data_IF_538306245194
#
_entry.id   IF_538306245194
#
_cell.length_a   1.000
_cell.length_b   1.000
_cell.length_c   1.000
_cell.angle_alpha   90.00
_cell.angle_beta   90.00
_cell.angle_gamma   90.00
#
_symmetry.space_group_name_H-M   'P 1'
#
loop_
_entity.id
_entity.type
_entity.pdbx_description
1 polymer ?
#
# COMPACT_ATOMS: atom_id res chain seq x y z
N UNK A 1 -18.50 14.34 1.44
CA UNK A 1 -17.73 14.33 1.57
C UNK A 1 -16.88 15.81 0.99
N UNK A 2 -16.02 16.25 2.18
CA UNK A 2 -15.01 17.61 2.26
C UNK A 2 -13.36 16.86 1.73
N UNK A 3 -13.80 17.35 0.34
CA UNK A 3 -11.92 17.03 -0.15
C UNK A 3 -11.21 18.52 0.16
N UNK A 4 -10.05 17.86 0.48
CA UNK A 4 -8.52 18.78 0.97
C UNK A 4 -7.25 18.19 0.71
N UNK A 5 -6.21 18.96 0.26
CA UNK A 5 -5.08 18.62 -0.19
C UNK A 5 -3.85 19.44 0.87
N UNK A 6 -2.88 18.93 1.13
CA UNK A 6 -1.64 19.52 1.63
C UNK A 6 -0.38 18.81 1.16
N UNK A 7 0.67 19.61 2.36
CA UNK A 7 1.81 18.53 1.62
C UNK A 7 2.83 18.73 2.97
N UNK A 8 3.99 18.31 2.55
CA UNK A 8 4.91 18.36 3.76
C UNK A 8 6.29 18.11 2.88
N UNK A 9 7.85 18.66 3.95
CA UNK A 9 8.86 18.20 3.22
C UNK A 9 9.48 17.00 4.07
N UNK A 10 10.19 16.20 3.34
CA UNK A 10 11.05 14.89 4.08
C UNK A 10 11.65 15.07 2.82
N UNK A 11 13.23 14.48 3.77
CA UNK A 11 14.51 14.22 2.64
C UNK A 11 14.62 15.05 1.19
N UNK A 12 14.59 15.90 1.66
CA UNK A 12 14.55 17.38 0.51
C UNK A 12 13.28 17.50 -0.43
N UNK A 13 12.29 16.26 -0.22
CA UNK A 13 11.42 16.71 -1.73
C UNK A 13 9.62 16.86 -0.88
N UNK A 14 8.89 17.20 -1.61
CA UNK A 14 7.96 17.85 -1.50
C UNK A 14 6.32 16.43 -1.49
N UNK A 15 6.13 16.31 -0.79
CA UNK A 15 4.97 14.85 -0.49
C UNK A 15 3.90 16.04 -0.85
N UNK A 16 3.33 15.47 -1.17
CA UNK A 16 1.55 15.24 -2.10
C UNK A 16 0.65 14.52 -1.07
N UNK A 17 -0.03 15.19 -0.44
CA UNK A 17 -0.78 14.21 0.22
C UNK A 17 -2.76 14.79 -0.07
N UNK A 18 -3.03 14.23 0.61
CA UNK A 18 -5.00 14.46 0.41
C UNK A 18 -5.78 13.79 1.08
N UNK A 19 -6.71 13.86 1.34
CA UNK A 19 -8.03 13.50 2.05
C UNK A 19 -9.23 13.83 1.78
N UNK A 20 -10.27 12.60 2.66
CA UNK A 20 -11.77 12.96 1.99
C UNK A 20 -12.21 13.06 3.70
N UNK A 21 -13.10 14.07 4.04
CA UNK A 21 -13.99 13.89 5.69
C UNK A 21 -15.40 13.82 5.23
N UNK A 22 -16.05 12.71 5.81
CA UNK A 22 -17.19 12.76 5.77
C UNK A 22 -18.01 13.75 7.08
N UNK A 23 -19.25 14.03 7.36
CA UNK A 23 -20.12 15.12 7.83
C UNK A 23 -19.59 14.67 9.77
N UNK A 24 -19.52 13.30 9.54
CA UNK A 24 -19.52 12.79 10.97
C UNK A 24 -18.36 11.83 10.88
N UNK A 25 -17.51 11.91 11.50
CA UNK A 25 -15.94 10.79 11.60
C UNK A 25 -16.06 10.22 13.17
N UNK A 26 -16.01 8.72 12.66
CA UNK A 26 -16.43 7.69 13.44
C UNK A 26 -14.88 6.79 13.76
N UNK A 27 -13.85 7.26 12.54
CA UNK A 27 -12.64 6.51 12.33
C UNK A 27 -11.68 7.62 11.27
N UNK A 28 -10.80 6.85 10.92
CA UNK A 28 -10.03 8.02 10.34
C UNK A 28 -9.15 6.42 9.32
N UNK A 29 -8.69 6.06 8.54
CA UNK A 29 -7.92 5.18 7.40
C UNK A 29 -6.72 6.21 6.62
N UNK A 30 -5.71 6.00 7.32
CA UNK A 30 -4.56 6.25 6.57
C UNK A 30 -4.36 5.13 5.27
N UNK A 31 -4.26 5.36 3.95
CA UNK A 31 -3.81 5.03 2.98
C UNK A 31 -2.63 4.95 1.98
N UNK A 32 -2.22 4.12 2.31
CA UNK A 32 -0.90 3.62 1.59
C UNK A 32 -0.87 2.90 0.26
N UNK A 33 -0.49 3.92 -0.49
CA UNK A 33 -0.86 3.52 -2.39
C UNK A 33 -0.18 2.33 -2.56
N UNK A 34 -0.25 1.60 -3.83
CA UNK A 34 0.68 0.26 -4.57
C UNK A 34 2.07 1.37 -5.35
N UNK A 35 2.61 0.51 -6.09
CA UNK A 35 4.23 0.82 -6.52
C UNK A 35 3.29 1.30 -8.54
N UNK A 36 3.95 2.23 -8.79
CA UNK A 36 3.46 2.60 -10.10
C UNK A 36 2.04 3.44 -10.26
N UNK A 37 1.34 3.66 -8.91
CA UNK A 37 -0.07 4.31 -8.74
C UNK A 37 0.07 5.66 -8.14
N UNK A 38 -0.80 6.01 -7.31
CA UNK A 38 -1.00 7.46 -6.41
C UNK A 38 -1.91 7.10 -5.91
N UNK A 39 -2.35 8.24 -4.74
CA UNK A 39 -3.28 8.38 -3.73
C UNK A 39 -4.48 9.09 -4.75
N UNK A 40 -4.85 9.34 -5.83
CA UNK A 40 -6.03 9.81 -6.38
C UNK A 40 -6.84 8.82 -7.03
N UNK A 41 -6.05 7.13 -7.48
CA UNK A 41 -6.76 6.51 -7.50
C UNK A 41 -7.77 6.02 -6.61
N UNK A 42 -7.45 6.27 -5.35
CA UNK A 42 -8.46 6.03 -3.99
C UNK A 42 -9.52 6.53 -3.88
N UNK A 43 -10.01 7.57 -4.83
CA UNK A 43 -11.37 8.32 -4.23
C UNK A 43 -12.42 7.78 -4.19
N UNK A 44 -12.87 6.47 -5.41
CA UNK A 44 -14.32 5.56 -4.80
C UNK A 44 -13.71 5.36 -3.52
N UNK A 45 -12.56 4.45 -3.00
CA UNK A 45 -12.37 4.21 -2.05
C UNK A 45 -13.32 4.94 -0.77
N UNK A 46 -12.57 6.16 -1.11
CA UNK A 46 -12.44 6.86 0.01
C UNK A 46 -14.02 7.61 0.27
N UNK A 47 -14.50 7.46 -0.62
CA UNK A 47 -16.19 7.80 -1.04
C UNK A 47 -17.06 6.55 -0.32
N UNK A 48 -16.83 5.12 -0.43
CA UNK A 48 -17.29 4.15 0.10
C UNK A 48 -16.84 4.29 1.61
N UNK A 49 -15.67 4.07 2.15
CA UNK A 49 -15.29 4.31 3.77
C UNK A 49 -16.22 5.39 3.85
N UNK A 50 -16.09 7.02 3.35
CA UNK A 50 -16.88 7.99 4.07
C UNK A 50 -18.33 8.26 4.14
N UNK A 51 -19.09 6.78 3.20
CA UNK A 51 -20.43 6.68 3.56
C UNK A 51 -20.34 5.63 4.78
N UNK A 52 -19.60 5.17 5.29
CA UNK A 52 -19.41 4.27 6.39
C UNK A 52 -18.84 4.74 7.04
N UNK A 53 -18.93 6.43 7.47
CA UNK A 53 -18.06 7.33 8.67
C UNK A 53 -16.98 7.36 8.71
N UNK A 54 -16.10 6.90 8.08
CA UNK A 54 -14.28 6.96 7.90
C UNK A 54 -13.84 8.46 7.36
N UNK A 55 -12.97 8.97 7.68
CA UNK A 55 -12.26 9.83 6.83
C UNK A 55 -11.23 9.06 6.51
N UNK A 56 -10.39 9.69 5.20
CA UNK A 56 -9.07 9.20 4.46
C UNK A 56 -8.84 10.04 4.37
N UNK A 57 -7.21 9.52 4.56
CA UNK A 57 -6.09 10.42 4.49
C UNK A 57 -5.20 9.73 3.68
N UNK A 58 -4.75 10.61 2.81
CA UNK A 58 -3.52 9.56 1.69
C UNK A 58 -2.53 10.12 1.21
N UNK A 59 -1.58 9.95 0.70
CA UNK A 59 -0.32 10.76 0.13
C UNK A 59 0.36 10.47 -1.33
N UNK A 60 1.28 10.73 -1.88
CA UNK A 60 1.68 9.98 -2.99
C UNK A 60 2.82 9.75 -2.66
N UNK A 61 3.76 8.74 -2.39
CA UNK A 61 4.82 7.71 -2.02
C UNK A 61 5.95 8.73 -2.61
N UNK A 62 7.24 8.86 -2.26
CA UNK A 62 8.17 8.74 -3.06
C UNK A 62 8.45 8.37 -4.33
N UNK A 63 8.85 9.70 -5.31
CA UNK A 63 8.45 9.38 -6.53
C UNK A 63 7.89 8.62 -7.37
N UNK A 64 6.65 9.37 -6.88
CA UNK A 64 4.84 8.68 -7.41
C UNK A 64 4.18 10.04 -7.28
N UNK A 65 2.94 9.88 -8.35
CA UNK A 65 2.30 10.88 -8.24
C UNK A 65 2.45 12.32 -8.30
N UNK A 66 1.94 13.35 -7.10
CA UNK A 66 2.44 14.66 -7.30
C UNK A 66 4.04 14.70 -6.58
N UNK A 67 4.02 14.26 -5.95
CA UNK A 67 5.58 14.16 -5.05
C UNK A 67 6.20 14.54 -5.71
N UNK A 68 7.20 15.32 -5.51
CA UNK A 68 8.28 16.09 -6.11
C UNK A 68 9.53 14.29 -6.10
N UNK A 69 10.41 14.88 -7.25
CA UNK A 69 11.82 13.89 -6.77
C UNK A 69 12.05 13.19 -8.36
N UNK A 70 12.76 12.23 -7.71
CA UNK A 70 12.99 11.06 -9.07
C UNK A 70 12.07 10.12 -9.29
N UNK A 71 11.59 9.69 -10.30
CA UNK A 71 10.24 8.61 -10.82
C UNK A 71 10.93 7.30 -9.95
N UNK A 72 9.98 7.24 -9.16
CA UNK A 72 9.81 5.33 -8.76
C UNK A 72 11.84 5.02 -7.94
N UNK A 73 12.02 6.38 -7.52
CA UNK A 73 13.45 6.68 -6.21
C UNK A 73 12.82 6.75 -5.14
N UNK A 74 13.22 6.27 -4.14
CA UNK A 74 12.98 6.79 -2.05
C UNK A 74 14.63 6.76 -1.70
N UNK A 75 14.47 7.77 -0.91
CA UNK A 75 16.23 7.86 -0.68
C UNK A 75 16.57 6.27 0.73
N UNK A 76 15.59 5.98 0.94
CA UNK A 76 15.78 4.73 1.96
C UNK A 76 14.30 4.09 2.48
N UNK A 77 14.58 2.72 2.81
CA UNK A 77 13.41 2.46 2.89
C UNK A 77 12.87 2.42 4.12
N UNK A 78 13.56 3.44 4.79
CA UNK A 78 12.78 4.01 6.43
C UNK A 78 12.22 5.07 5.95
N UNK A 79 12.30 6.02 4.84
CA UNK A 79 11.68 7.45 3.88
C UNK A 79 10.10 6.92 3.89
N UNK A 80 9.86 5.71 3.83
CA UNK A 80 8.58 5.04 3.50
C UNK A 80 7.83 5.02 4.71
N UNK A 81 8.53 4.22 5.69
CA UNK A 81 8.20 4.10 7.29
C UNK A 81 8.04 5.00 8.11
N UNK A 82 8.81 6.36 7.61
CA UNK A 82 8.34 7.97 8.23
C UNK A 82 7.15 8.22 7.85
N UNK A 83 6.98 8.61 6.46
CA UNK A 83 5.82 9.01 5.68
C UNK A 83 4.95 8.40 6.42
N UNK A 84 4.79 7.19 6.38
CA UNK A 84 3.25 6.53 7.25
C UNK A 84 2.77 6.97 8.54
N UNK A 85 4.44 7.24 9.62
CA UNK A 85 4.48 7.79 10.64
C UNK A 85 3.52 9.52 10.72
N UNK A 86 3.96 10.15 9.80
CA UNK A 86 3.93 11.46 9.68
C UNK A 86 2.06 11.70 9.00
N UNK A 87 1.84 11.27 8.14
CA UNK A 87 0.64 10.54 7.59
C UNK A 87 -0.71 10.34 9.28
N UNK A 88 0.03 9.32 10.01
CA UNK A 88 -0.29 8.91 11.21
C UNK A 88 -0.64 10.13 12.11
N UNK A 89 0.38 10.84 12.37
CA UNK A 89 0.46 12.35 13.04
C UNK A 89 -0.23 13.40 12.95
N UNK A 90 -0.89 13.22 11.26
CA UNK A 90 -1.50 14.03 10.70
C UNK A 90 -3.11 13.87 10.74
N UNK A 91 -3.34 12.37 11.26
CA UNK A 91 -4.82 11.70 11.74
C UNK A 91 -5.03 11.93 13.05
N UNK A 92 -4.00 12.32 13.87
CA UNK A 92 -4.26 12.92 15.21
C UNK A 92 -4.53 14.12 15.30
N UNK A 93 -4.11 14.40 14.35
CA UNK A 93 -3.87 16.32 14.52
C UNK A 93 -5.92 16.25 14.10
N UNK A 94 -5.73 16.43 13.42
CA UNK A 94 -6.74 16.85 12.26
C UNK A 94 -8.73 15.76 12.92
N UNK A 95 -8.05 14.95 13.45
CA UNK A 95 -9.43 13.84 13.73
C UNK A 95 -8.97 13.25 15.34
N UNK A 96 -8.99 14.30 16.29
CA UNK A 96 -8.24 13.67 17.63
C UNK A 96 -9.49 13.12 18.37
N UNK A 97 -8.57 11.71 19.08
CA UNK A 97 -9.50 10.88 19.73
C UNK A 97 -10.41 9.82 18.96
N UNK A 98 -10.66 10.16 17.83
CA UNK A 98 -10.83 8.76 17.19
C UNK A 98 -10.09 7.41 16.81
N UNK A 99 -10.68 6.16 16.67
CA UNK A 99 -9.56 5.55 16.12
C UNK A 99 -8.74 5.83 15.23
N UNK A 100 -7.42 5.59 14.82
CA UNK A 100 -6.92 5.31 13.30
C UNK A 100 -6.41 3.97 12.80
N UNK A 101 -6.32 3.74 11.12
CA UNK A 101 -6.72 3.05 10.95
C UNK A 101 -5.35 2.92 9.64
N UNK A 102 -4.66 1.88 9.85
CA UNK A 102 -3.83 1.95 7.85
C UNK A 102 -4.54 0.56 7.15
N UNK A 103 -4.47 1.24 6.08
CA UNK A 103 -4.80 0.47 4.69
C UNK A 103 -3.48 0.35 4.06
N UNK A 104 -2.79 -0.37 3.39
CA UNK A 104 -1.65 -0.50 2.43
C UNK A 104 -1.83 -1.67 1.25
N UNK A 105 -2.06 -1.09 0.10
CA UNK A 105 -2.02 -2.09 -0.96
C UNK A 105 -0.42 -2.25 -1.62
N UNK A 106 -0.39 -3.72 -1.95
CA UNK A 106 1.02 -3.81 -2.48
C UNK A 106 2.01 -3.46 -2.09
N UNK A 107 3.03 -2.43 -2.64
CA UNK A 107 4.10 -1.73 -2.06
C UNK A 107 3.80 -1.70 -1.04
N UNK A 108 2.57 -0.40 -0.30
CA UNK A 108 1.92 -0.03 0.46
C UNK A 108 1.69 -1.21 1.38
N UNK A 109 1.25 -2.29 1.08
CA UNK A 109 0.52 -3.28 1.64
C UNK A 109 2.37 -3.90 2.41
N UNK A 110 3.26 -3.85 1.83
CA UNK A 110 4.12 -4.31 2.14
C UNK A 110 4.77 -3.62 3.59
N UNK A 111 4.88 -2.22 2.92
CA UNK A 111 5.68 -1.23 3.85
C UNK A 111 4.58 -1.11 5.42
N UNK A 112 3.16 -1.07 4.93
CA UNK A 112 2.44 -0.85 6.08
C UNK A 112 2.36 -1.66 6.97
N UNK A 113 2.97 -3.28 6.31
CA UNK A 113 3.04 -4.76 7.30
C UNK A 113 4.33 -4.07 8.38
N UNK A 114 5.64 -3.66 7.49
CA UNK A 114 7.04 -3.46 8.18
C UNK A 114 6.82 -2.36 8.95
N UNK A 115 5.99 -1.34 8.73
CA UNK A 115 5.52 -0.65 9.69
C UNK A 115 5.09 -0.93 11.32
N UNK A 116 3.96 -2.11 11.19
CA UNK A 116 3.96 -2.16 12.32
C UNK A 116 4.42 -3.44 13.24
N UNK A 117 5.01 -4.28 12.97
CA UNK A 117 6.46 -4.88 12.83
C UNK A 117 7.20 -4.22 13.33
N UNK A 118 7.67 -3.29 12.72
CA UNK A 118 8.99 -2.01 14.00
C UNK A 118 8.96 -1.39 14.39
N UNK A 119 7.84 -0.39 14.33
CA UNK A 119 7.62 0.52 14.90
C UNK A 119 6.04 0.66 15.83
N UNK A 120 5.31 -0.88 15.59
CA UNK A 120 4.42 -1.03 17.11
C UNK A 120 3.41 -0.07 17.23
N UNK A 121 3.58 0.98 15.90
CA UNK A 121 2.20 2.04 16.25
C UNK A 121 0.86 2.00 17.19
N UNK A 122 0.51 2.64 18.37
CA UNK A 122 -1.06 2.26 19.08
C UNK A 122 -2.40 2.91 18.14
N UNK A 123 -2.74 1.77 16.87
CA UNK A 123 -3.90 2.23 16.12
C UNK A 123 -4.76 1.10 16.60
N UNK A 124 -6.02 1.01 15.55
CA UNK A 124 -6.98 0.33 16.10
C UNK A 124 -6.73 -1.28 15.33
N UNK A 125 -5.97 -0.55 13.90
CA UNK A 125 -5.81 -2.07 13.24
C UNK A 125 -5.08 -1.39 12.08
N UNK A 126 -5.12 -2.44 11.28
CA UNK A 126 -4.51 -2.13 9.54
C UNK A 126 -5.64 -3.46 9.03
N UNK A 127 -5.24 -3.35 7.46
CA UNK A 127 -5.60 -3.87 6.61
C UNK A 127 -4.32 -3.84 5.33
N UNK A 128 -4.06 -4.96 4.68
CA UNK A 128 -2.93 -5.10 3.36
C UNK A 128 -3.73 -5.82 2.86
N UNK A 129 -3.80 -5.29 1.27
CA UNK A 129 -4.26 -5.81 0.46
C UNK A 129 -2.99 -6.03 -0.97
N UNK A 130 -2.84 -7.72 -1.31
CA UNK A 130 -1.98 -7.70 -1.78
C UNK A 130 -1.01 -7.80 -1.70
N UNK A 131 -0.43 -7.56 -0.59
CA UNK A 131 0.82 -6.91 0.26
C UNK A 131 2.58 -7.87 -0.56
N UNK A 132 3.13 -6.50 -1.44
CA UNK A 132 4.60 -7.08 -1.37
C UNK A 132 5.34 -7.71 -0.64
N UNK A 133 4.99 -8.81 0.05
CA UNK A 133 6.01 -10.13 0.65
C UNK A 133 6.85 -10.70 -0.32
N UNK A 134 6.37 -10.87 -1.29
CA UNK A 134 6.79 -11.95 -2.36
C UNK A 134 6.30 -11.80 -3.75
N UNK A 135 7.31 -11.34 -4.20
CA UNK A 135 6.46 -11.12 -5.98
C UNK A 135 6.08 -12.38 -6.97
N UNK A 136 5.06 -12.02 -7.70
CA UNK A 136 4.53 -13.25 -8.34
C UNK A 136 4.89 -13.73 -9.30
N UNK A 137 6.29 -13.43 -9.76
CA UNK A 137 7.41 -13.85 -10.81
C UNK A 137 8.67 -13.80 -9.98
N UNK A 138 9.40 -14.92 -10.68
CA UNK A 138 11.50 -14.67 -10.64
C UNK A 138 11.41 -13.55 -11.32
N UNK A 139 12.53 -12.40 -10.70
CA UNK A 139 12.81 -11.49 -11.44
C UNK A 139 13.96 -12.10 -12.41
N UNK A 140 14.56 -11.94 -13.36
CA UNK A 140 15.78 -12.57 -14.19
C UNK A 140 17.12 -12.68 -13.02
N UNK A 141 17.69 -13.47 -12.64
CA UNK A 141 18.98 -13.26 -11.87
C UNK A 141 20.27 -12.03 -12.09
N UNK A 142 20.32 -12.02 -13.64
CA UNK A 142 21.52 -10.80 -13.87
C UNK A 142 21.03 -9.54 -13.49
N UNK A 143 19.34 -9.69 -13.57
CA UNK A 143 19.19 -8.00 -12.87
C UNK A 143 18.93 -7.71 -11.74
N UNK A 144 18.87 -9.05 -10.78
CA UNK A 144 19.01 -8.80 -9.51
C UNK A 144 20.25 -8.54 -9.36
N UNK A 145 21.34 -9.26 -9.60
CA UNK A 145 22.48 -8.84 -9.86
C UNK A 145 23.13 -7.79 -10.22
N UNK A 146 22.53 -7.02 -11.10
CA UNK A 146 23.22 -6.01 -11.51
C UNK A 146 22.21 -4.74 -10.92
N UNK A 147 21.13 -4.73 -10.25
CA UNK A 147 20.39 -3.92 -8.58
C UNK A 147 21.20 -4.37 -7.64
N UNK A 148 21.98 -5.29 -7.07
CA UNK A 148 23.19 -5.50 -6.11
C UNK A 148 24.45 -5.08 -6.71
N UNK A 149 24.80 -4.43 -7.44
CA UNK A 149 26.00 -3.65 -7.99
C UNK A 149 26.01 -1.86 -8.00
N UNK A 150 24.59 -2.46 -8.46
CA UNK A 150 24.54 -0.52 -8.97
C UNK A 150 24.51 0.81 -7.53
N UNK A 151 23.30 -0.59 -6.56
CA UNK A 151 23.12 0.16 -5.26
C UNK A 151 24.30 1.23 -4.48
N UNK A 152 25.26 0.27 -4.83
CA UNK A 152 26.67 0.78 -4.16
C UNK A 152 27.25 2.10 -5.10
N UNK A 153 27.14 2.00 -6.25
CA UNK A 153 27.73 2.73 -7.16
C UNK A 153 26.41 3.56 -7.24
N UNK A 154 25.79 3.42 -7.63
CA UNK A 154 24.33 4.70 -7.97
C UNK A 154 23.00 4.15 -7.49
N UNK A 155 22.71 4.50 -6.69
CA UNK A 155 20.98 3.56 -5.91
C UNK A 155 19.81 4.39 -6.52
N UNK A 156 20.39 5.37 -6.85
CA UNK A 156 19.47 6.11 -7.88
C UNK A 156 19.37 5.72 -9.31
N UNK A 157 19.96 4.79 -9.89
CA UNK A 157 20.39 4.46 -11.04
C UNK A 157 18.55 3.64 -11.64
N UNK A 158 17.87 4.62 -12.61
CA UNK A 158 16.43 3.92 -12.61
C UNK A 158 16.31 2.63 -14.17
N UNK A 159 15.61 1.81 -13.86
CA UNK A 159 15.37 1.01 -14.85
C UNK A 159 13.92 1.04 -15.10
N UNK A 160 13.37 0.37 -16.26
CA UNK A 160 11.99 0.29 -16.40
C UNK A 160 11.33 -1.07 -15.14
N UNK A 161 10.26 -0.65 -14.64
CA UNK A 161 9.86 -1.67 -13.77
C UNK A 161 9.04 -2.54 -14.87
N UNK A 162 9.29 -3.87 -14.76
CA UNK A 162 8.36 -4.80 -15.83
C UNK A 162 7.18 -4.88 -14.95
N UNK A 163 5.99 -4.39 -15.11
CA UNK A 163 4.89 -4.66 -14.58
C UNK A 163 3.72 -4.46 -15.64
N UNK A 164 3.15 -6.00 -15.69
CA UNK A 164 2.49 -6.02 -16.53
C UNK A 164 0.85 -5.49 -15.70
N UNK A 165 0.10 -4.28 -16.38
CA UNK A 165 -1.17 -3.92 -16.11
C UNK A 165 -2.03 -4.01 -16.22
N UNK A 166 -2.03 -5.47 -17.52
CA UNK A 166 -3.09 -6.44 -17.65
C UNK A 166 -3.48 -7.35 -16.34
N UNK A 167 -2.16 -7.43 -15.31
CA UNK A 167 -2.68 -8.15 -14.08
C UNK A 167 -3.18 -7.61 -12.97
N UNK A 168 -3.34 -6.12 -12.62
CA UNK A 168 -3.98 -5.47 -12.04
C UNK A 168 -4.96 -5.68 -11.70
N UNK A 169 -6.22 -5.51 -12.42
CA UNK A 169 -7.76 -5.82 -12.22
C UNK A 169 -8.16 -6.86 -13.58
N UNK A 170 -9.51 -7.62 -12.99
CA UNK A 170 -10.07 -8.70 -14.16
C UNK A 170 -10.64 -7.31 -15.12
N UNK A 171 -11.33 -6.14 -14.35
CA UNK A 171 -11.83 -4.71 -14.76
C UNK A 171 -10.69 -4.15 -15.77
N UNK A 172 -11.12 -4.70 -17.52
CA UNK A 172 -10.39 -4.02 -18.69
C UNK A 172 -10.61 -2.35 -18.29
N UNK A 173 -11.56 -1.87 -18.04
CA UNK A 173 -11.99 0.07 -17.98
C UNK A 173 -11.18 0.24 -17.07
N UNK A 174 -10.55 -0.23 -15.68
CA UNK A 174 -9.86 -0.27 -14.87
C UNK A 174 -7.88 -0.37 -15.46
N UNK A 175 -8.07 -1.15 -16.21
CA UNK A 175 -6.55 -1.48 -16.83
C UNK A 175 -6.40 -0.21 -17.81
N UNK A 176 -7.45 0.02 -18.66
CA UNK A 176 -7.44 1.42 -19.56
C UNK A 176 -7.19 2.33 -18.88
N UNK A 177 -7.49 2.92 -17.67
CA UNK A 177 -7.21 3.77 -16.98
C UNK A 177 -6.21 4.37 -16.80
N UNK A 178 -5.39 2.72 -15.96
CA UNK A 178 -4.15 2.77 -15.52
C UNK A 178 -2.84 2.99 -16.61
N UNK A 179 -3.53 2.48 -17.78
CA UNK A 179 -2.33 2.81 -18.65
C UNK A 179 -2.39 4.34 -19.45
N UNK A 180 -3.77 4.84 -19.26
CA UNK A 180 -3.89 6.10 -19.80
C UNK A 180 -3.45 7.28 -19.13
N UNK A 181 -3.35 7.09 -17.29
CA UNK A 181 -2.80 8.29 -16.33
C UNK A 181 -1.38 8.01 -16.58
N UNK A 182 -0.98 9.45 -16.66
CA UNK A 182 0.63 9.95 -16.95
C UNK A 182 1.08 10.11 -15.87
N UNK A 183 0.22 10.26 -14.72
CA UNK A 183 1.43 9.84 -13.17
C UNK A 183 2.03 8.71 -12.89
N UNK A 184 0.99 7.62 -14.29
CA UNK A 184 1.49 5.89 -13.66
C UNK A 184 2.96 6.26 -14.90
N UNK A 185 4.40 5.74 -13.94
CA UNK A 185 5.41 5.82 -14.80
C UNK A 185 6.14 4.97 -15.00
N UNK A 186 5.77 3.15 -14.76
CA UNK A 186 6.49 2.43 -14.99
C UNK A 186 8.24 2.68 -14.67
N UNK A 187 8.72 3.17 -13.66
CA UNK A 187 10.29 3.28 -13.24
C UNK A 187 10.55 3.17 -12.12
N UNK A 188 11.44 2.29 -11.75
CA UNK A 188 12.06 1.90 -10.74
C UNK A 188 13.31 1.89 -10.32
N UNK A 189 13.86 2.16 -9.24
CA UNK A 189 15.70 2.27 -9.20
C UNK A 189 15.88 1.19 -8.26
N UNK A 190 17.86 1.24 -8.37
CA UNK A 190 18.01 -0.12 -7.88
C UNK A 190 17.85 0.16 -6.57
N UNK A 191 17.78 0.76 -5.55
CA UNK A 191 18.15 1.22 -4.39
C UNK A 191 16.50 0.42 -3.62
N UNK A 192 15.37 1.30 -4.82
CA UNK A 192 13.73 1.09 -4.19
C UNK A 192 13.36 -0.78 -4.19
N UNK A 193 14.04 -1.38 -5.78
CA UNK A 193 13.79 -2.56 -6.16
C UNK A 193 13.98 -3.17 -4.65
N UNK A 194 15.49 -3.63 -4.44
CA UNK A 194 16.62 -4.27 -3.38
C UNK A 194 15.93 -3.71 -1.99
N UNK A 195 15.48 -2.44 -1.16
CA UNK A 195 14.53 -2.02 -0.45
C UNK A 195 13.44 -2.69 0.00
N UNK A 196 12.16 -3.06 -0.75
CA UNK A 196 10.96 -3.18 -0.68
C UNK A 196 11.75 -4.75 -0.68
N UNK A 197 12.56 -5.43 -1.55
CA UNK A 197 12.77 -7.17 -1.52
C UNK A 197 13.21 -7.25 -0.17
N UNK A 198 14.17 -6.78 0.02
CA UNK A 198 14.65 -7.03 1.49
C UNK A 198 13.53 -6.95 2.68
N UNK A 199 12.39 -5.77 2.82
CA UNK A 199 11.73 -5.84 3.78
C UNK A 199 10.66 -6.65 3.88
N UNK A 200 10.28 -6.96 2.08
CA UNK A 200 8.83 -8.03 2.23
C UNK A 200 9.47 -9.51 2.50
N UNK A 201 10.62 -10.31 2.35
CA UNK A 201 11.54 -10.85 3.23
C UNK A 201 11.65 -11.26 5.11
N UNK A 202 12.17 -9.59 5.30
CA UNK A 202 12.20 -9.15 6.67
C UNK A 202 11.03 -9.17 7.19
N UNK A 203 9.60 -9.05 6.60
CA UNK A 203 8.34 -8.86 7.26
C UNK A 203 8.08 -10.30 7.49
N UNK A 204 8.30 -11.30 6.38
CA UNK A 204 7.94 -12.74 6.75
C UNK A 204 8.91 -13.28 7.82
N UNK A 205 9.47 -13.20 8.03
CA UNK A 205 10.69 -13.49 9.11
C UNK A 205 10.28 -12.76 10.56
N UNK A 206 9.55 -11.99 10.88
CA UNK A 206 9.31 -11.64 11.77
C UNK A 206 7.58 -11.57 12.14
N UNK A 207 7.03 -12.12 10.90
CA UNK A 207 5.01 -11.74 11.43
C UNK A 207 5.02 -12.36 12.67
N UNK A 208 5.18 -13.16 13.57
CA UNK A 208 5.01 -13.45 14.69
C UNK A 208 5.01 -12.06 16.04
N UNK A 209 5.79 -11.03 15.17
CA UNK A 209 5.90 -10.00 16.05
C UNK A 209 4.61 -8.62 16.01
N UNK A 210 3.83 -8.98 15.10
CA UNK A 210 2.52 -8.83 15.22
C UNK A 210 1.63 -8.31 16.19
N UNK A 211 1.45 -6.94 16.76
CA UNK A 211 0.88 -6.43 17.54
C UNK A 211 -0.74 -5.55 17.73
N UNK A 212 -0.59 -5.07 16.18
CA UNK A 212 -2.23 -4.67 16.03
C UNK A 212 -3.07 -5.40 14.91
N UNK A 213 -4.35 -5.56 15.37
CA UNK A 213 -5.29 -6.27 14.65
C UNK A 213 -5.26 -5.89 13.33
N UNK A 214 -4.86 -7.19 12.24
CA UNK A 214 -4.45 -7.01 10.77
C UNK A 214 -5.47 -7.78 10.32
N UNK A 215 -6.00 -7.34 9.14
CA UNK A 215 -7.13 -7.83 7.92
C UNK A 215 -5.91 -8.09 6.77
N UNK A 216 -5.87 -9.22 6.51
CA UNK A 216 -4.74 -9.74 5.18
C UNK A 216 -5.40 -10.11 4.27
N UNK A 217 -5.76 -9.52 3.28
CA UNK A 217 -6.19 -10.06 1.75
C UNK A 217 -5.25 -10.28 0.54
N UNK A 218 -5.69 -11.74 -0.35
CA UNK A 218 -5.06 -11.63 -1.38
C UNK A 218 -6.11 -12.37 -2.42
N UNK A 219 -5.50 -11.93 -3.68
CA UNK A 219 -6.64 -12.56 -4.87
C UNK A 219 -5.31 -13.47 -5.25
N UNK A 220 -5.99 -14.52 -5.62
CA UNK A 220 -5.48 -15.93 -5.49
C UNK A 220 -4.93 -16.24 -6.78
N UNK A 221 -5.76 -15.56 -8.30
CA UNK A 221 -4.96 -15.38 -9.21
C UNK A 221 -4.17 -13.93 -9.66
N UNK A 222 -3.59 -13.38 -8.60
CA UNK A 222 -2.24 -12.06 -8.63
C UNK A 222 -1.34 -12.72 -9.16
N UNK A 223 -1.39 -11.97 -9.85
CA UNK A 223 0.23 -12.80 -10.97
C UNK A 223 1.40 -11.63 -10.58
N UNK A 224 1.34 -10.16 -9.77
CA UNK A 224 2.10 -9.38 -9.64
C UNK A 224 2.60 -9.51 -8.24
N UNK A 225 2.17 -9.79 -7.19
CA UNK A 225 2.35 -10.06 -5.79
C UNK A 225 1.96 -11.90 -5.60
N UNK A 226 2.74 -12.48 -4.61
CA UNK A 226 2.43 -13.91 -5.00
C UNK A 226 1.54 -13.82 -3.78
N UNK A 227 0.44 -14.26 -3.78
CA UNK A 227 -0.51 -15.11 -2.19
C UNK A 227 0.16 -15.52 -1.85
N UNK A 228 1.11 -16.80 -2.01
CA UNK A 228 1.75 -17.43 -0.94
C UNK A 228 2.88 -16.64 0.13
N UNK A 229 3.50 -15.59 -0.32
CA UNK A 229 3.53 -14.81 0.29
C UNK A 229 2.72 -14.35 1.63
N UNK A 230 1.64 -14.24 1.31
CA UNK A 230 0.52 -13.66 2.16
C UNK A 230 -0.03 -15.09 2.94
N UNK A 231 0.42 -16.29 2.42
CA UNK A 231 -0.14 -17.53 3.19
C UNK A 231 1.02 -17.84 4.09
N UNK A 232 2.29 -17.12 3.75
CA UNK A 232 3.74 -17.54 4.78
C UNK A 232 3.48 -16.69 5.96
N UNK A 233 3.04 -15.47 5.54
CA UNK A 233 2.78 -14.29 6.61
C UNK A 233 1.37 -14.98 7.54
N UNK A 234 0.41 -15.18 7.28
CA UNK A 234 -0.68 -15.72 7.66
C UNK A 234 -0.16 -17.06 8.98
N UNK A 235 0.51 -17.50 8.40
CA UNK A 235 0.94 -19.01 9.41
C UNK A 235 1.98 -18.82 10.22
N UNK A 236 2.43 -17.70 10.51
CA UNK A 236 3.82 -16.97 11.72
C UNK A 236 3.18 -16.22 12.13
N UNK A 237 2.24 -15.29 11.70
CA UNK A 237 1.46 -14.24 12.58
C UNK A 237 0.23 -14.88 13.44
N UNK A 238 0.10 -13.78 14.95
CA UNK A 238 -0.53 -14.41 16.12
C UNK A 238 -1.85 -14.72 15.24
N UNK A 239 -2.92 -15.65 15.79
CA UNK A 239 -3.94 -16.18 15.32
C UNK A 239 -5.11 -14.99 15.76
N UNK A 240 -4.94 -14.51 16.95
CA UNK A 240 -5.99 -13.75 17.48
C UNK A 240 -5.68 -12.07 17.46
N UNK A 241 -4.73 -11.86 16.24
CA UNK A 241 -4.98 -10.49 16.11
C UNK A 241 -5.38 -10.63 14.39
N UNK A 242 -4.96 -11.40 13.71
CA UNK A 242 -4.97 -12.26 11.98
C UNK A 242 -6.08 -12.49 11.81
N UNK A 243 -6.94 -11.77 10.75
CA UNK A 243 -8.19 -11.70 9.42
C UNK A 243 -7.77 -12.26 8.56
N UNK A 244 -7.31 -13.21 8.58
CA UNK A 244 -6.88 -13.61 6.80
C UNK A 244 -7.87 -14.28 5.63
N UNK A 245 -8.30 -13.52 4.60
CA UNK A 245 -8.84 -13.78 3.49
C UNK A 245 -8.21 -13.56 2.17
N UNK A 246 -8.67 -14.91 1.61
CA UNK A 246 -8.22 -15.06 -0.04
C UNK A 246 -9.43 -14.75 -0.61
N UNK A 247 -8.94 -14.42 -2.24
CA UNK A 247 -10.36 -14.18 -2.82
C UNK A 247 -10.54 -14.71 -4.38
N UNK A 248 -11.18 -15.51 -4.20
CA UNK A 248 -10.84 -17.15 -5.56
C UNK A 248 -11.13 -16.06 -6.70
N UNK A 249 -9.93 -16.61 -7.79
CA UNK A 249 -9.84 -16.10 -8.68
C UNK A 249 -9.52 -14.78 -8.89
N UNK A 250 -9.45 -13.45 -7.81
CA UNK A 250 -9.17 -11.70 -8.22
C UNK A 250 -7.76 -12.02 -8.29
N UNK A 251 -7.52 -10.63 -8.90
CA UNK A 251 -6.23 -10.34 -9.09
C UNK A 251 -5.44 -9.36 -8.14
N UNK A 252 -5.01 -8.57 -8.28
CA UNK A 252 -3.74 -7.47 -7.93
C UNK A 252 -4.46 -6.66 -7.15
N UNK A 253 -5.69 -5.78 -7.78
CA UNK A 253 -6.16 -4.62 -7.21
C UNK A 253 -7.81 -5.09 -6.52
N UNK A 254 -7.60 -5.60 -5.65
CA UNK A 254 -8.85 -6.01 -5.59
C UNK A 254 -9.81 -5.14 -5.09
N UNK A 255 -10.09 -3.68 -4.47
CA UNK A 255 -10.64 -2.72 -4.73
C UNK A 255 -11.17 -1.93 -6.23
N UNK A 256 -10.16 -2.56 -6.78
CA UNK A 256 -10.65 -2.24 -8.58
C UNK A 256 -10.96 -3.51 -9.28
N UNK A 257 -11.84 -4.43 -8.80
CA UNK A 257 -12.03 -5.73 -9.23
C UNK A 257 -13.84 -5.20 -10.07
N UNK A 258 -14.07 -5.77 -11.22
CA UNK A 258 -15.28 -5.34 -11.68
C UNK A 258 -16.47 -6.01 -10.79
N UNK A 259 -17.53 -4.98 -11.18
CA UNK A 259 -18.51 -4.97 -10.42
C UNK A 259 -19.49 -6.64 -10.48
N UNK A 260 -19.51 -7.41 -9.44
CA UNK A 260 -20.07 -6.85 -7.82
C UNK A 260 -19.24 -6.94 -7.00
N UNK A 261 -17.84 -7.71 -7.65
CA UNK A 261 -16.75 -8.19 -6.65
C UNK A 261 -16.27 -6.85 -5.64
N UNK A 262 -15.48 -6.30 -6.61
CA UNK A 262 -15.69 -4.33 -5.77
C UNK A 262 -16.20 -4.35 -4.60
N UNK A 263 -17.69 -3.88 -4.41
CA UNK A 263 -18.85 -3.72 -3.89
C UNK A 263 -17.82 -5.02 -2.32
N UNK A 264 -18.64 -5.95 -2.74
CA UNK A 264 -18.37 -7.50 -1.72
C UNK A 264 -16.46 -6.99 -1.46
N UNK A 265 -15.61 -6.82 -1.66
CA UNK A 265 -14.01 -6.58 -1.22
C UNK A 265 -14.31 -4.98 -0.23
N UNK A 266 -14.89 -3.87 -0.83
CA UNK A 266 -15.08 -2.68 -0.30
C UNK A 266 -16.21 -2.95 1.35
N UNK A 267 -17.25 -3.99 1.19
CA UNK A 267 -18.09 -4.11 1.90
C UNK A 267 -17.21 -5.10 2.90
N UNK A 268 -16.88 -6.14 3.02
CA UNK A 268 -16.00 -6.52 4.03
C UNK A 268 -14.80 -5.44 4.53
N UNK A 269 -14.22 -4.95 3.71
CA UNK A 269 -13.59 -4.11 4.48
C UNK A 269 -14.31 -2.71 5.39
N UNK A 270 -15.01 -2.53 5.06
CA UNK A 270 -16.08 -1.69 6.02
C UNK A 270 -16.26 -2.22 7.28
N UNK A 271 -16.78 -3.55 7.07
CA UNK A 271 -17.74 -4.17 8.25
C UNK A 271 -16.03 -4.73 9.24
N UNK A 272 -15.41 -5.04 8.87
CA UNK A 272 -14.01 -5.19 9.46
C UNK A 272 -13.32 -4.17 10.54
N UNK A 273 -13.16 -3.01 9.36
CA UNK A 273 -13.31 -1.53 10.28
C UNK A 273 -14.52 -1.21 11.55
N UNK A 274 -15.68 -1.79 11.29
CA UNK A 274 -16.61 -1.49 12.27
C UNK A 274 -16.72 -2.24 13.19
N UNK A 275 -16.10 -3.38 13.09
CA UNK A 275 -15.74 -4.45 14.30
C UNK A 275 -14.75 -4.81 15.35
N UNK A 276 -13.53 -3.33 14.63
CA UNK A 276 -12.12 -2.97 15.41
C UNK A 276 -12.35 -1.61 15.98
#
# INVERSE_FOLDING_TARGET
MNHFEWNWKQEGETIFAQGWNPPQTKGVVCIVHGFNEHSSRYEHVAKRLGEAGYAVLTYDEFGHGKTSGKRGHVPSYEAFLDSVKIVLDEAETRFPGVKKYLWGHSMGGGIVLNYLLKRQPNIAGAIATGPLLKLGFEPPAFKVFLAKMMVNIYPAFTEPAALDSGAISRDKEEVRKYDADPFNHGKITAGTFLGMFGAGKWALQNADKLKVPLLLMHGTADKLTSPEGSKEFAASAPKNLLTFKLWEGFYHELHNEPEPDRTEVLTYITNWLSSH
#
